data_IF_162624170951
#
_entry.id   IF_162624170951
#
_cell.length_a   1.000
_cell.length_b   1.000
_cell.length_c   1.000
_cell.angle_alpha   90.00
_cell.angle_beta   90.00
_cell.angle_gamma   90.00
#
_symmetry.space_group_name_H-M   'P 1'
#
loop_
_entity.id
_entity.type
_entity.pdbx_description
1 polymer ?
#
# COMPACT_ATOMS: atom_id res chain seq x y z
N UNK A 1 -8.42 0.62 25.83
CA UNK A 1 -8.86 0.71 23.93
C UNK A 1 -7.74 1.57 23.25
N UNK A 2 -7.14 1.59 22.38
CA UNK A 2 -6.33 1.59 21.79
C UNK A 2 -6.83 2.73 20.32
N UNK A 3 -6.32 4.20 20.66
CA UNK A 3 -6.49 5.11 19.29
C UNK A 3 -5.65 5.03 18.30
N UNK A 4 -5.81 5.55 17.46
CA UNK A 4 -4.83 5.96 16.25
C UNK A 4 -4.59 7.12 16.94
N UNK A 5 -3.21 7.62 16.81
CA UNK A 5 -2.71 8.69 16.79
C UNK A 5 -2.61 9.86 16.10
N UNK A 6 -2.57 10.81 16.07
CA UNK A 6 -3.14 12.40 15.48
C UNK A 6 -2.47 12.25 14.08
N UNK A 7 -1.41 12.07 13.69
CA UNK A 7 -0.39 11.52 12.79
C UNK A 7 -1.03 10.97 11.79
N UNK A 8 -1.31 9.48 12.43
CA UNK A 8 -2.09 8.29 11.46
C UNK A 8 -2.98 9.31 10.96
N UNK A 9 -3.99 9.53 11.74
CA UNK A 9 -5.75 10.30 11.03
C UNK A 9 -4.80 11.28 10.01
N UNK A 10 -4.02 11.90 9.94
CA UNK A 10 -3.83 12.79 8.99
C UNK A 10 -2.97 12.39 8.07
N UNK A 11 -2.29 11.08 7.97
CA UNK A 11 -1.50 9.97 6.99
C UNK A 11 -2.85 9.93 6.42
N UNK A 12 -3.82 9.03 6.90
CA UNK A 12 -4.92 8.20 6.48
C UNK A 12 -6.05 9.65 5.51
N UNK A 13 -5.98 10.25 6.52
CA UNK A 13 -6.49 12.27 5.21
C UNK A 13 -6.09 12.17 4.04
N UNK A 14 -4.92 12.06 4.04
CA UNK A 14 -3.88 12.70 2.98
C UNK A 14 -4.37 11.43 1.67
N UNK A 15 -4.26 10.20 2.17
CA UNK A 15 -4.24 8.98 1.26
C UNK A 15 -5.42 9.80 0.61
N UNK A 16 -6.88 9.71 1.60
CA UNK A 16 -8.34 10.23 1.02
C UNK A 16 -7.84 11.02 0.09
N UNK A 17 -7.53 12.08 0.23
CA UNK A 17 -6.90 13.27 -0.55
C UNK A 17 -6.60 13.51 -2.32
N UNK A 18 -4.91 12.45 -1.88
CA UNK A 18 -4.32 11.94 -2.96
C UNK A 18 -5.44 10.67 -3.80
N UNK A 19 -6.28 10.08 -3.39
CA UNK A 19 -6.80 9.08 -3.96
C UNK A 19 -8.44 9.28 -4.00
N UNK A 20 -9.15 10.23 -4.67
CA UNK A 20 -10.66 11.19 -3.91
C UNK A 20 -11.67 9.66 -4.94
N UNK A 21 -11.03 9.16 -5.77
CA UNK A 21 -11.89 8.41 -6.38
C UNK A 21 -11.88 6.73 -5.91
N UNK A 22 -11.18 6.66 -4.79
CA UNK A 22 -11.31 5.48 -4.54
C UNK A 22 -11.93 5.12 -2.54
N UNK A 23 -11.89 4.06 -2.53
CA UNK A 23 -12.87 3.77 -1.21
C UNK A 23 -11.47 3.29 -0.69
N UNK A 24 -11.48 3.78 0.81
CA UNK A 24 -10.54 3.94 1.98
C UNK A 24 -10.92 3.09 2.54
N UNK A 25 -10.43 1.84 3.37
CA UNK A 25 -10.94 1.10 4.59
C UNK A 25 -9.73 0.92 5.55
N UNK A 26 -10.32 1.63 6.92
CA UNK A 26 -9.17 1.29 7.54
C UNK A 26 -9.75 0.52 9.19
N UNK A 27 -9.21 -0.28 9.94
CA UNK A 27 -9.21 -0.82 11.15
C UNK A 27 -8.47 -0.46 12.20
N UNK A 28 -7.85 -0.14 13.33
CA UNK A 28 -7.08 -0.21 13.73
C UNK A 28 -6.27 -1.68 14.56
N UNK A 29 -4.83 -1.08 14.30
CA UNK A 29 -4.14 -2.33 14.64
C UNK A 29 -3.91 -2.96 16.24
N UNK A 30 -4.71 -2.11 17.14
CA UNK A 30 -4.69 -2.47 18.74
C UNK A 30 -3.25 -2.19 19.10
N UNK A 31 -2.45 -1.52 18.46
CA UNK A 31 -1.06 -1.08 19.10
C UNK A 31 -0.76 0.50 18.57
N UNK A 32 -1.98 1.46 18.38
CA UNK A 32 -1.51 2.53 17.99
C UNK A 32 -1.46 3.28 16.70
N UNK A 33 -1.41 2.06 15.97
CA UNK A 33 -1.49 2.11 14.23
C UNK A 33 -2.79 2.09 13.66
N UNK A 34 -2.29 1.45 12.94
CA UNK A 34 -3.99 0.92 11.56
C UNK A 34 -3.45 0.29 10.63
N UNK A 35 -4.45 -0.59 10.02
CA UNK A 35 -4.58 -1.65 8.76
C UNK A 35 -4.75 -0.42 7.95
N UNK A 36 -4.40 -0.31 6.35
CA UNK A 36 -5.47 0.73 5.64
C UNK A 36 -5.57 -0.44 4.55
N UNK A 37 -6.69 -0.08 3.64
CA UNK A 37 -7.22 -0.86 2.51
C UNK A 37 -7.57 0.27 1.16
N UNK A 38 -7.09 0.86 0.42
CA UNK A 38 -7.24 1.28 -0.42
C UNK A 38 -7.76 0.98 -2.07
N UNK A 39 -9.30 0.61 -2.33
CA UNK A 39 -10.14 0.02 -3.25
C UNK A 39 -9.71 0.60 -4.59
N UNK A 40 -10.23 0.35 -5.63
CA UNK A 40 -10.14 0.49 -7.00
C UNK A 40 -8.94 1.53 -7.57
N UNK A 41 -7.85 1.29 -6.43
CA UNK A 41 -6.54 1.86 -7.74
C UNK A 41 -6.36 1.39 -8.93
N UNK A 42 -6.38 2.71 -9.91
CA UNK A 42 -6.09 1.99 -10.82
C UNK A 42 -4.68 1.48 -11.97
N UNK A 43 -4.76 0.39 -12.18
CA UNK A 43 -3.38 -0.20 -12.52
C UNK A 43 -3.44 -0.22 -14.00
N UNK A 44 -3.71 -1.18 -14.71
CA UNK A 44 -3.86 -1.54 -16.58
C UNK A 44 -2.53 -2.05 -16.98
N UNK A 45 -2.50 -2.13 -18.16
CA UNK A 45 -1.03 -2.74 -18.96
C UNK A 45 0.38 -2.08 -17.41
N UNK A 46 1.32 -3.05 -17.88
CA UNK A 46 1.07 -4.50 -18.30
C UNK A 46 0.76 -5.79 -17.38
N UNK A 47 -0.50 -4.83 -16.31
CA UNK A 47 -1.03 -6.31 -15.48
C UNK A 47 -2.44 -6.33 -16.50
N UNK A 48 -3.00 -7.40 -16.07
CA UNK A 48 -4.19 -8.00 -16.27
C UNK A 48 -5.31 -7.06 -15.65
N UNK A 49 -4.91 -6.41 -14.51
CA UNK A 49 -5.92 -5.61 -14.09
C UNK A 49 -6.33 -4.41 -14.02
N UNK A 50 -7.51 -4.10 -14.35
CA UNK A 50 -7.45 -2.86 -14.66
C UNK A 50 -7.37 -2.04 -13.40
N UNK A 51 -7.88 -2.20 -12.25
CA UNK A 51 -8.07 -1.90 -10.90
C UNK A 51 -7.76 -3.01 -9.68
N UNK A 52 -7.43 -2.59 -8.88
CA UNK A 52 -6.57 -3.81 -7.94
C UNK A 52 -7.03 -2.53 -6.36
N UNK A 53 -6.91 -3.43 -5.37
CA UNK A 53 -6.68 -3.15 -3.83
C UNK A 53 -5.33 -2.55 -3.87
N UNK A 54 -4.99 -2.15 -2.99
CA UNK A 54 -3.44 -1.84 -2.13
C UNK A 54 -3.24 -2.10 -0.48
N UNK A 55 -3.36 -2.94 0.02
CA UNK A 55 -3.20 -2.73 1.69
C UNK A 55 -2.07 -2.45 2.55
N UNK A 56 -1.96 -2.10 3.62
CA UNK A 56 -0.65 -2.00 4.28
C UNK A 56 -1.13 -1.61 5.91
N UNK A 57 -0.09 -1.63 6.10
CA UNK A 57 -0.30 -0.87 7.72
C UNK A 57 0.54 -0.32 7.98
N UNK A 58 0.05 1.30 8.25
CA UNK A 58 0.84 1.95 9.11
C UNK A 58 0.74 2.10 10.68
N UNK A 59 2.09 1.63 11.37
CA UNK A 59 2.28 1.64 12.91
C UNK A 59 2.38 2.42 13.54
N UNK A 60 2.24 2.58 15.00
CA UNK A 60 2.30 3.86 15.75
C UNK A 60 3.93 4.04 15.27
N UNK A 61 5.05 3.99 14.69
CA UNK A 61 6.09 4.51 14.71
C UNK A 61 6.26 5.47 13.59
N UNK A 62 5.01 5.50 12.91
CA UNK A 62 5.22 6.29 12.01
C UNK A 62 4.78 8.05 12.12
N UNK A 63 6.05 8.84 11.35
CA UNK A 63 6.45 8.79 10.29
C UNK A 63 7.71 8.18 10.08
N UNK A 64 8.38 7.93 11.67
CA UNK A 64 9.51 7.12 11.51
C UNK A 64 10.05 6.07 11.00
N UNK A 65 9.05 5.14 10.54
CA UNK A 65 9.10 4.11 10.40
C UNK A 65 8.45 3.81 9.19
N UNK A 66 9.28 3.32 7.72
CA UNK A 66 8.91 3.40 6.41
C UNK A 66 7.09 2.20 6.90
N UNK A 67 6.22 2.84 5.31
CA UNK A 67 4.84 2.14 5.41
C UNK A 67 5.66 0.92 4.47
N UNK A 68 5.84 -0.52 4.83
CA UNK A 68 6.27 -1.25 4.31
C UNK A 68 6.30 -2.57 4.71
N UNK A 69 5.82 -3.83 4.03
CA UNK A 69 5.44 -3.63 2.44
C UNK A 69 4.07 -3.27 2.27
N UNK A 70 3.51 -3.40 1.12
CA UNK A 70 2.40 -3.39 0.45
C UNK A 70 1.73 -4.21 -0.16
N UNK A 71 0.31 -4.86 -0.17
CA UNK A 71 -0.12 -5.99 -0.76
C UNK A 71 -1.16 -6.03 -1.41
N UNK A 72 -1.59 -6.54 -2.41
CA UNK A 72 -2.70 -6.47 -3.32
C UNK A 72 -3.17 -7.90 -3.66
N UNK A 73 -4.51 -8.10 -4.40
CA UNK A 73 -4.74 -9.11 -4.66
C UNK A 73 -4.17 -10.59 -5.31
N UNK A 74 -4.09 -11.69 -4.95
CA UNK A 74 -3.73 -12.56 -5.07
C UNK A 74 -3.21 -13.00 -6.70
N UNK A 75 -4.48 -12.59 -7.52
CA UNK A 75 -4.60 -12.80 -8.61
C UNK A 75 -3.57 -11.99 -9.95
N UNK A 76 -2.78 -11.01 -9.15
CA UNK A 76 -2.18 -10.16 -9.85
C UNK A 76 -1.20 -10.35 -11.22
N UNK A 77 -1.75 -10.06 -12.38
CA UNK A 77 -0.80 -10.88 -13.40
C UNK A 77 -0.44 -10.11 -14.72
N UNK A 78 0.34 -10.59 -15.27
CA UNK A 78 1.20 -9.49 -16.45
C UNK A 78 0.16 -10.21 -17.61
N UNK A 79 -0.38 -9.17 -18.56
CA UNK A 79 -0.60 -9.28 -19.74
C UNK A 79 0.08 -10.20 -20.77
N UNK A 80 1.43 -10.09 -20.76
CA UNK A 80 2.51 -10.97 -21.46
C UNK A 80 2.11 -12.46 -21.06
N UNK A 81 1.99 -12.81 -20.15
CA UNK A 81 1.86 -14.31 -19.22
C UNK A 81 3.35 -14.47 -18.56
N UNK A 82 3.97 -13.53 -18.32
CA UNK A 82 5.15 -13.51 -17.66
C UNK A 82 5.48 -13.93 -16.23
N UNK A 83 5.98 -14.33 -15.73
CA UNK A 83 6.00 -14.59 -13.85
C UNK A 83 6.18 -12.32 -13.73
N UNK A 84 5.46 -12.73 -12.62
CA UNK A 84 5.87 -11.35 -11.29
C UNK A 84 7.17 -11.07 -11.49
N UNK A 85 7.85 -10.07 -11.81
CA UNK A 85 9.08 -9.85 -11.44
C UNK A 85 9.79 -9.67 -10.15
N UNK A 86 11.12 -9.24 -9.98
CA UNK A 86 11.55 -9.07 -8.19
C UNK A 86 10.72 -8.30 -7.48
N UNK A 87 10.64 -8.39 -6.12
CA UNK A 87 9.92 -7.70 -5.24
C UNK A 87 8.02 -8.12 -5.25
N UNK A 88 8.05 -8.55 -6.32
CA UNK A 88 6.52 -9.23 -5.93
C UNK A 88 6.11 -10.82 -5.78
N UNK A 89 5.82 -10.91 -4.65
CA UNK A 89 5.71 -12.52 -4.11
C UNK A 89 4.63 -12.52 -3.56
N UNK A 90 4.38 -13.98 -3.27
CA UNK A 90 3.35 -14.82 -2.64
C UNK A 90 3.26 -14.05 -0.97
N UNK A 91 2.34 -13.77 -0.27
CA UNK A 91 2.33 -13.84 0.86
C UNK A 91 0.66 -14.19 1.43
N UNK A 92 0.42 -13.52 2.63
CA UNK A 92 -0.40 -12.87 3.41
C UNK A 92 -0.97 -11.61 3.60
N UNK A 93 -2.26 -11.47 4.03
CA UNK A 93 -2.45 -10.35 4.69
C UNK A 93 -3.84 -10.58 5.06
N UNK A 94 -4.05 -10.07 6.33
CA UNK A 94 -4.95 -10.20 7.27
C UNK A 94 -5.80 -11.25 7.43
N UNK A 95 -4.75 -12.71 6.99
CA UNK A 95 -5.64 -14.17 6.63
C UNK A 95 -5.59 -13.94 5.94
N UNK A 96 -5.61 -13.36 4.31
CA UNK A 96 -5.88 -13.76 3.04
C UNK A 96 -4.43 -13.67 2.27
N UNK A 97 -4.61 -14.79 0.59
CA UNK A 97 -3.66 -14.91 0.19
C UNK A 97 -3.50 -13.62 -1.12
N UNK A 98 -2.48 -13.46 -0.61
CA UNK A 98 -1.94 -11.83 -1.20
C UNK A 98 -0.89 -11.79 -2.10
N UNK A 99 -0.81 -10.64 -3.03
CA UNK A 99 1.04 -10.97 -3.79
C UNK A 99 1.22 -9.28 -2.99
N UNK A 100 2.56 -9.82 -2.08
CA UNK A 100 3.25 -8.61 -1.50
C UNK A 100 4.44 -7.92 -2.40
N UNK A 101 4.30 -6.28 -2.42
CA UNK A 101 4.52 -5.38 -2.88
C UNK A 101 6.00 -5.22 -1.98
N UNK A 102 6.99 -5.55 -2.15
CA UNK A 102 8.51 -4.99 -1.57
C UNK A 102 9.35 -4.01 -2.15
N UNK A 103 8.76 -3.20 -1.69
CA UNK A 103 9.13 -1.36 -2.28
C UNK A 103 9.52 -0.81 -1.27
N UNK A 104 11.04 -1.53 -0.31
CA UNK A 104 11.13 0.05 0.74
C UNK A 104 11.66 1.37 0.24
N UNK A 105 11.68 2.15 0.92
CA UNK A 105 11.58 3.98 0.87
C UNK A 105 13.28 3.45 1.23
N UNK A 106 14.42 4.84 0.14
CA UNK A 106 15.59 4.81 0.31
C UNK A 106 15.73 5.59 1.21
N UNK A 107 16.70 6.09 2.25
CA UNK A 107 16.82 7.39 2.55
C UNK A 107 15.35 8.06 3.26
N UNK A 108 14.49 7.26 4.01
CA UNK A 108 13.35 7.86 4.71
C UNK A 108 13.56 9.26 5.32
N UNK A 109 12.89 9.85 5.14
CA UNK A 109 12.45 11.30 5.21
C UNK A 109 11.10 11.40 6.33
N UNK A 110 11.16 11.30 7.43
CA UNK A 110 9.76 11.32 8.41
C UNK A 110 9.23 12.69 8.11
N UNK A 111 10.15 13.98 8.13
CA UNK A 111 9.70 15.53 7.37
C UNK A 111 9.12 15.71 6.26
N UNK A 112 9.24 14.62 5.08
CA UNK A 112 9.10 14.74 3.75
C UNK A 112 7.69 13.31 3.42
N UNK A 113 8.45 12.46 3.73
CA UNK A 113 7.51 10.99 2.84
C UNK A 113 6.56 10.50 4.24
N UNK A 114 5.57 10.73 3.37
CA UNK A 114 4.12 10.54 3.87
C UNK A 114 3.67 8.89 3.11
N UNK A 115 2.78 8.70 4.32
CA UNK A 115 2.47 7.23 3.41
C UNK A 115 1.32 7.30 1.93
N UNK A 116 0.60 8.52 1.77
CA UNK A 116 0.19 8.92 0.87
C UNK A 116 1.32 9.03 -0.31
N UNK A 117 2.71 9.84 -0.33
CA UNK A 117 3.64 9.53 -1.40
C UNK A 117 3.98 8.34 -1.75
N UNK A 118 4.47 7.52 -0.60
CA UNK A 118 5.21 6.10 -0.44
C UNK A 118 3.99 4.87 -1.05
N UNK A 119 2.86 5.02 -1.11
CA UNK A 119 1.66 4.57 -2.23
C UNK A 119 1.70 4.96 -3.29
N UNK A 120 1.94 6.30 -3.65
CA UNK A 120 2.18 7.02 -5.21
C UNK A 120 3.28 5.62 -5.72
N UNK A 121 4.48 6.28 -5.01
CA UNK A 121 5.63 5.26 -5.65
C UNK A 121 5.47 4.21 -5.62
N UNK A 122 4.91 3.46 -4.92
CA UNK A 122 4.60 2.17 -5.32
C UNK A 122 3.76 1.92 -6.23
N UNK A 123 3.17 2.21 -6.27
CA UNK A 123 1.64 2.23 -7.65
C UNK A 123 2.36 2.49 -8.86
N UNK A 124 3.24 3.47 -8.76
CA UNK A 124 4.14 4.18 -9.44
C UNK A 124 5.04 3.15 -10.21
N UNK A 125 5.95 2.24 -9.39
CA UNK A 125 7.03 1.29 -9.48
C UNK A 125 6.48 -0.16 -10.11
N UNK A 126 4.63 -0.32 -9.71
CA UNK A 126 4.69 -1.48 -9.96
C UNK A 126 4.29 -1.44 -11.45
N UNK A 127 3.69 -0.16 -12.34
CA UNK A 127 3.23 0.04 -13.45
C UNK A 127 4.60 0.60 -14.21
N UNK A 128 5.32 0.73 -13.68
CA UNK A 128 6.45 0.86 -14.67
C UNK A 128 7.84 -0.73 -14.23
N UNK A 129 7.19 -1.63 -13.57
CA UNK A 129 8.16 -2.66 -13.61
C UNK A 129 8.48 -3.43 -14.21
N UNK A 130 9.76 -3.98 -14.91
CA UNK A 130 10.26 -4.70 -16.04
C UNK A 130 9.18 -6.38 -15.85
#
# INVERSE_FOLDING_TARGET
MSQIQPQIEKAIAEIGSSFPNCRIETEPDGAGGTYVTVHDVPLGPPYVQAKIWVGFQITFQYPYADVYPHFTCAELARTDGRSLGEGLGNANWRGKVATQLSRRSNKLNPATDTAALKLLKVIQWLRTHP
#
